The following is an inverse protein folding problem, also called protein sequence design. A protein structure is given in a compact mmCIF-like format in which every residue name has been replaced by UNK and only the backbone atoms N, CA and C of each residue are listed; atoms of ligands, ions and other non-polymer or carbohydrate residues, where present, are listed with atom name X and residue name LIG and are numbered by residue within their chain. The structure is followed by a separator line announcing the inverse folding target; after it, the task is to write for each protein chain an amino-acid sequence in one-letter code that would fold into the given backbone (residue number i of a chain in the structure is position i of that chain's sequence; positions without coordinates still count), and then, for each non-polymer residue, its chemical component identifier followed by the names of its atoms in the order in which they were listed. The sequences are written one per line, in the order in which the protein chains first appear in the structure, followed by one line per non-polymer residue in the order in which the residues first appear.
data_IF_616495065181
#
_entry.id   IF_616495065181
#
_cell.length_a   1.000
_cell.length_b   1.000
_cell.length_c   1.000
_cell.angle_alpha   90.00
_cell.angle_beta   90.00
_cell.angle_gamma   90.00
#
_symmetry.space_group_name_H-M   'P 1'
#
loop_
_entity.id
_entity.type
_entity.pdbx_description
1 polymer ?
#
# COMPACT_ATOMS: atom_id res chain seq x y z
N UNK A 1 -0.64 -14.24 -0.38
CA UNK A 1 -0.99 -14.18 -2.26
C UNK A 1 0.09 -15.37 -2.75
N UNK A 2 1.09 -15.90 -2.34
CA UNK A 2 1.62 -17.28 -3.27
C UNK A 2 2.65 -16.68 -4.17
N UNK A 3 2.70 -15.53 -4.78
CA UNK A 3 3.42 -14.67 -6.24
C UNK A 3 4.63 -15.02 -5.74
N UNK A 4 4.78 -15.48 -7.37
CA UNK A 4 6.20 -16.04 -7.13
C UNK A 4 7.22 -14.80 -7.50
N UNK A 5 8.10 -14.86 -6.90
CA UNK A 5 8.88 -13.41 -6.59
C UNK A 5 10.29 -14.37 -7.40
N UNK A 6 11.10 -12.79 -8.54
CA UNK A 6 11.78 -13.13 -9.13
C UNK A 6 12.88 -12.25 -8.72
N UNK A 7 14.49 -12.15 -9.08
CA UNK A 7 15.26 -11.15 -8.19
C UNK A 7 16.26 -10.66 -9.07
N UNK A 8 15.76 -11.35 -10.22
CA UNK A 8 16.10 -10.32 -11.80
C UNK A 8 15.00 -9.51 -12.88
N UNK A 9 13.98 -9.58 -12.18
CA UNK A 9 12.56 -8.34 -12.32
C UNK A 9 13.02 -7.48 -11.73
N UNK A 10 12.76 -6.26 -12.99
CA UNK A 10 13.11 -4.56 -12.24
C UNK A 10 11.69 -4.48 -11.19
N UNK A 11 11.63 -3.48 -10.82
CA UNK A 11 10.83 -3.09 -10.03
C UNK A 11 9.03 -2.63 -10.38
N UNK A 12 9.47 -1.89 -11.78
CA UNK A 12 8.22 -1.99 -12.72
C UNK A 12 7.59 -3.11 -13.09
N UNK A 13 8.43 -4.37 -13.68
CA UNK A 13 7.68 -5.52 -13.85
C UNK A 13 7.26 -6.37 -12.78
N UNK A 14 7.89 -5.77 -10.94
CA UNK A 14 6.74 -6.40 -9.96
C UNK A 14 5.71 -6.01 -9.16
N UNK A 15 5.78 -4.64 -9.60
CA UNK A 15 4.81 -3.87 -9.67
C UNK A 15 3.41 -3.76 -10.85
N UNK A 16 3.84 -3.79 -11.72
CA UNK A 16 2.67 -4.50 -12.92
C UNK A 16 2.45 -5.56 -12.72
N UNK A 17 3.02 -6.82 -11.78
CA UNK A 17 2.65 -8.11 -11.72
C UNK A 17 1.52 -7.80 -11.02
N UNK A 18 2.40 -7.21 -9.22
CA UNK A 18 1.31 -7.49 -8.19
C UNK A 18 0.24 -6.54 -8.56
N UNK A 19 0.04 -5.53 -8.97
CA UNK A 19 -0.94 -4.71 -9.77
C UNK A 19 -2.05 -5.88 -10.49
N UNK A 20 -1.65 -6.56 -11.64
CA UNK A 20 -2.46 -7.59 -12.05
C UNK A 20 -2.88 -8.76 -10.99
N UNK A 21 -1.98 -9.17 -10.00
CA UNK A 21 -2.83 -10.19 -9.39
C UNK A 21 -3.72 -9.57 -8.14
N UNK A 22 -3.31 -8.52 -7.91
CA UNK A 22 -4.60 -7.41 -6.99
C UNK A 22 -5.88 -7.59 -7.83
N UNK A 23 -5.95 -7.07 -9.55
CA UNK A 23 -6.76 -6.64 -9.93
C UNK A 23 -7.98 -7.21 -9.65
N UNK A 24 -9.35 -7.06 -9.47
CA UNK A 24 -10.69 -7.53 -9.05
C UNK A 24 -10.77 -8.41 -7.56
N UNK A 25 -9.70 -8.41 -7.04
CA UNK A 25 -9.85 -8.93 -5.69
C UNK A 25 -10.05 -8.07 -4.60
N UNK A 26 -10.96 -8.53 -3.94
CA UNK A 26 -10.95 -7.70 -2.53
C UNK A 26 -9.99 -8.02 -1.61
N UNK A 27 -9.25 -7.16 -1.03
CA UNK A 27 -8.33 -7.35 -0.29
C UNK A 27 -8.08 -5.76 0.73
N UNK A 28 -7.02 -6.39 2.10
CA UNK A 28 -6.47 -5.14 2.78
C UNK A 28 -5.38 -5.27 2.35
N UNK A 29 -4.29 -3.60 2.25
CA UNK A 29 -3.00 -4.03 2.56
C UNK A 29 -2.64 -3.36 4.11
N UNK A 30 -1.53 -3.54 4.53
CA UNK A 30 -1.27 -3.37 5.78
C UNK A 30 0.32 -2.55 5.42
N UNK A 31 0.65 -1.63 5.49
CA UNK A 31 1.63 -0.83 5.16
C UNK A 31 2.31 -0.54 6.57
N UNK A 32 3.46 -1.57 7.47
CA UNK A 32 3.83 -1.18 8.61
C UNK A 32 5.04 -0.34 8.46
N UNK A 33 5.29 0.35 9.52
CA UNK A 33 6.84 1.29 9.48
C UNK A 33 6.95 2.19 8.35
N UNK A 34 6.26 2.95 7.94
CA UNK A 34 6.02 4.14 6.77
C UNK A 34 7.00 5.43 7.18
N UNK A 35 7.80 5.33 6.56
CA UNK A 35 8.75 6.82 6.81
C UNK A 35 8.46 7.76 5.84
N UNK A 36 8.12 7.70 4.86
CA UNK A 36 8.31 8.77 3.47
C UNK A 36 6.90 8.35 2.90
N UNK A 37 6.37 9.01 2.16
CA UNK A 37 5.45 9.42 0.96
C UNK A 37 6.25 8.50 -0.46
N UNK A 38 5.35 8.09 -1.47
CA UNK A 38 5.30 7.47 -2.46
C UNK A 38 4.37 7.29 -3.00
N UNK A 39 4.29 6.78 -4.22
CA UNK A 39 2.90 6.54 -5.05
C UNK A 39 2.46 5.04 -4.55
N UNK A 40 0.93 4.48 -4.48
CA UNK A 40 0.92 3.28 -4.66
C UNK A 40 0.93 2.32 -5.40
N UNK A 41 1.13 3.19 -6.48
CA UNK A 41 1.33 2.63 -7.96
C UNK A 41 2.54 2.41 -8.46
N UNK A 42 3.59 2.92 -7.93
CA UNK A 42 5.26 2.53 -7.96
C UNK A 42 5.66 1.48 -7.71
N UNK A 43 4.15 1.34 -6.32
CA UNK A 43 4.24 -0.82 -6.12
C UNK A 43 3.76 -1.57 -6.52
N UNK A 44 2.87 -0.83 -7.42
CA UNK A 44 2.08 -2.14 -8.13
C UNK A 44 0.18 -2.00 -6.77
N UNK A 45 0.66 -1.29 -5.97
CA UNK A 45 -1.25 -0.94 -5.13
C UNK A 45 -1.72 -0.23 -5.84
N UNK A 46 -2.97 -0.80 -6.20
CA UNK A 46 -4.21 0.06 -6.73
C UNK A 46 -5.34 1.15 -5.43
N UNK A 47 -5.07 2.53 -5.91
CA UNK A 47 -5.75 3.47 -4.80
C UNK A 47 -7.15 3.09 -4.89
N UNK A 48 -7.06 3.07 -3.26
CA UNK A 48 -8.77 2.44 -2.67
C UNK A 48 -9.52 3.35 -3.34
N UNK A 49 -10.68 3.04 -4.05
CA UNK A 49 -12.14 3.80 -4.76
C UNK A 49 -13.46 3.08 -4.37
N UNK A 50 -14.30 3.62 -4.52
CA UNK A 50 -15.63 3.08 -4.61
C UNK A 50 -15.75 1.80 -5.17
N UNK A 51 -15.09 2.13 -6.84
CA UNK A 51 -15.25 0.88 -7.62
C UNK A 51 -14.70 -1.03 -7.53
N UNK A 52 -13.29 -0.17 -6.35
CA UNK A 52 -12.30 -1.48 -6.30
C UNK A 52 -12.50 -1.59 -4.58
N UNK A 53 -13.05 -3.27 -4.02
CA UNK A 53 -12.72 -3.38 -2.58
C UNK A 53 -11.84 -3.73 -1.82
N UNK A 54 -11.03 -2.78 -2.12
CA UNK A 54 -9.44 -2.66 -1.70
C UNK A 54 -9.37 -1.95 -0.38
N UNK A 55 -8.94 -1.97 0.42
CA UNK A 55 -8.79 -1.10 1.85
C UNK A 55 -6.95 -0.99 1.93
N UNK A 56 -6.71 0.30 2.00
CA UNK A 56 -5.25 0.52 3.16
C UNK A 56 -5.36 0.84 4.06
N UNK A 57 -4.22 -0.26 4.72
CA UNK A 57 -4.03 0.78 6.12
C UNK A 57 -2.55 0.93 6.26
N UNK A 58 -2.57 1.94 6.93
CA UNK A 58 -0.71 2.04 7.10
C UNK A 58 -0.95 2.71 8.52
N UNK A 59 0.94 2.21 8.77
CA UNK A 59 1.19 2.38 10.12
C UNK A 59 2.86 3.68 10.35
N UNK A 60 2.93 4.45 11.01
CA UNK A 60 3.66 5.60 10.67
C UNK A 60 4.56 5.47 12.28
N UNK A 61 5.59 6.26 12.69
CA UNK A 61 5.85 6.56 13.77
C UNK A 61 5.55 8.29 13.47
N UNK A 62 5.13 8.68 12.12
CA UNK A 62 4.70 10.50 12.32
C UNK A 62 3.55 10.64 11.59
N UNK A 63 3.20 11.12 12.18
CA UNK A 63 1.39 11.59 11.88
C UNK A 63 1.69 12.52 10.10
N UNK A 64 2.53 13.38 10.21
CA UNK A 64 2.87 13.96 8.68
C UNK A 64 2.93 12.89 7.70
N UNK A 65 3.50 12.19 7.97
CA UNK A 65 3.69 10.81 6.72
C UNK A 65 2.22 10.52 6.54
N UNK A 66 1.71 9.95 7.34
CA UNK A 66 -0.32 9.34 7.18
C UNK A 66 -0.37 10.86 5.95
N UNK A 67 -0.65 11.54 6.60
CA UNK A 67 -1.68 12.69 6.56
C UNK A 67 -0.52 13.06 4.38
N UNK A 68 0.72 12.98 4.39
CA UNK A 68 1.43 13.14 3.20
C UNK A 68 0.70 11.92 1.89
N UNK A 69 0.50 10.60 3.10
CA UNK A 69 -0.20 9.45 2.16
C UNK A 69 -1.53 9.46 1.55
N UNK A 70 -1.95 10.64 2.40
CA UNK A 70 -3.58 10.87 1.80
C UNK A 70 -4.85 10.38 2.81
N UNK A 71 -4.07 10.50 4.64
CA UNK A 71 -5.29 10.36 5.59
C UNK A 71 -5.45 11.80 6.22
N UNK A 72 -6.62 11.44 6.07
CA UNK A 72 -7.40 12.78 6.58
C UNK A 72 -7.15 13.29 8.17
N UNK A 73 -7.52 11.88 8.72
CA UNK A 73 -7.60 11.75 10.25
C UNK A 73 -6.98 10.80 11.29
N UNK A 74 -5.74 10.82 10.88
CA UNK A 74 -4.69 9.43 11.07
C UNK A 74 -5.38 9.40 13.27
N UNK A 75 -5.32 7.96 13.21
CA UNK A 75 -5.34 7.91 14.29
C UNK A 75 -3.96 7.44 15.17
N UNK A 76 -3.85 8.06 16.19
CA UNK A 76 -2.94 7.99 17.52
C UNK A 76 -2.72 6.83 18.00
N UNK A 77 -2.06 6.18 17.77
CA UNK A 77 -2.01 4.68 18.65
C UNK A 77 -0.56 4.99 20.39
N UNK A 78 -1.86 5.05 21.22
CA UNK A 78 -0.33 5.61 22.58
C UNK A 78 0.50 4.20 22.35
N UNK A 79 1.79 4.51 22.97
CA UNK A 79 2.36 3.28 23.86
C UNK A 79 1.87 3.03 25.24
N UNK A 80 2.20 1.13 25.23
CA UNK A 80 1.91 0.76 26.29
C UNK A 80 2.38 0.97 28.00
#
# INVERSE_FOLDING_TARGET
LGLPWNESETERERSTFLRRALRRKKFVVLLDDVWKKFQLADVGIPTPSSDNECKLILASRSNQVCVEMGDKEPMEMPCL
#
